data_IF_477734915447
#
_entry.id   IF_477734915447
#
_cell.length_a   1.000
_cell.length_b   1.000
_cell.length_c   1.000
_cell.angle_alpha   90.00
_cell.angle_beta   90.00
_cell.angle_gamma   90.00
#
_symmetry.space_group_name_H-M   'P 1'
#
loop_
_entity.id
_entity.type
_entity.pdbx_description
1 polymer ?
#
# COMPACT_ATOMS: atom_id res chain seq x y z
N UNK A 1 17.81 -15.09 0.59
CA UNK A 1 17.90 -13.35 -0.32
C UNK A 1 17.52 -12.64 1.42
N UNK A 2 18.70 -11.83 1.81
CA UNK A 2 18.01 -10.80 2.64
C UNK A 2 17.04 -9.64 2.49
N UNK A 3 15.96 -9.52 2.65
CA UNK A 3 14.55 -8.76 1.93
C UNK A 3 15.22 -6.98 2.25
N UNK A 4 14.25 -6.83 1.26
CA UNK A 4 15.49 -5.68 0.95
C UNK A 4 14.67 -4.78 1.76
N UNK A 5 14.81 -3.38 1.98
CA UNK A 5 14.10 -1.85 2.81
C UNK A 5 13.04 -2.03 1.77
N UNK A 6 12.67 -1.70 1.01
CA UNK A 6 11.91 -1.76 0.06
C UNK A 6 11.81 -2.35 -1.24
N UNK A 7 10.70 -2.54 -2.23
CA UNK A 7 10.72 -2.95 -3.14
C UNK A 7 9.92 -1.75 -4.27
N UNK A 8 10.07 -2.29 -5.87
CA UNK A 8 9.27 -1.66 -7.02
C UNK A 8 8.00 -2.32 -6.57
N UNK A 9 6.69 -1.68 -7.15
CA UNK A 9 5.77 -2.20 -6.95
C UNK A 9 4.99 -1.23 -8.14
N UNK A 10 4.19 -1.98 -8.93
CA UNK A 10 3.40 -1.25 -10.24
C UNK A 10 2.26 -0.73 -9.40
N UNK A 11 2.36 0.38 -10.07
CA UNK A 11 0.39 0.90 -9.35
C UNK A 11 -0.06 1.86 -10.91
N UNK A 12 -0.09 1.42 -12.13
CA UNK A 12 -0.52 2.20 -13.08
C UNK A 12 -1.79 1.14 -12.70
N UNK A 13 -1.99 0.08 -12.17
CA UNK A 13 -3.49 -0.27 -12.12
C UNK A 13 -4.54 0.24 -10.71
N UNK A 14 -3.87 0.89 -10.05
CA UNK A 14 -4.51 2.03 -9.62
C UNK A 14 -4.52 3.41 -9.74
N UNK A 15 -4.53 3.69 -10.90
CA UNK A 15 -4.37 5.14 -11.51
C UNK A 15 -5.86 4.93 -12.72
N UNK A 16 -5.61 3.25 -12.59
CA UNK A 16 -7.03 3.03 -14.05
C UNK A 16 -8.19 1.96 -13.03
N UNK A 17 -8.39 2.72 -11.72
CA UNK A 17 -9.73 2.79 -10.78
C UNK A 17 -9.21 0.72 -10.15
N UNK A 18 -8.31 0.48 -10.34
CA UNK A 18 -8.43 -0.95 -10.00
C UNK A 18 -8.51 -1.04 -8.38
N UNK A 19 -8.14 -0.16 -7.37
CA UNK A 19 -8.78 -0.43 -5.59
C UNK A 19 -10.14 -0.31 -6.11
N UNK A 20 -11.03 0.60 -6.83
CA UNK A 20 -12.44 0.58 -7.13
C UNK A 20 -13.08 -1.35 -6.98
N UNK A 21 -12.41 -1.83 -7.77
CA UNK A 21 -12.55 -3.60 -7.86
C UNK A 21 -13.15 -4.27 -6.57
N UNK A 22 -12.29 -3.54 -5.19
CA UNK A 22 -11.96 -4.53 -4.05
C UNK A 22 -13.36 -3.89 -3.43
N UNK A 23 -14.53 -4.31 -3.32
CA UNK A 23 -15.45 -4.02 -2.39
C UNK A 23 -15.58 -4.50 -1.13
N UNK A 24 -16.49 -3.90 -0.41
CA UNK A 24 -16.98 -4.64 0.90
C UNK A 24 -18.47 -4.96 0.91
N UNK A 25 -18.77 -6.08 0.74
CA UNK A 25 -20.03 -7.47 0.24
C UNK A 25 -19.57 -8.41 1.25
N UNK A 26 -20.96 -8.64 1.94
CA UNK A 26 -21.36 -10.02 2.26
C UNK A 26 -20.39 -11.30 1.55
N UNK A 27 -19.66 -12.25 2.05
CA UNK A 27 -18.79 -13.15 2.19
C UNK A 27 -17.74 -12.96 1.30
N UNK A 28 -17.49 -11.58 0.43
CA UNK A 28 -16.62 -11.49 -0.80
C UNK A 28 -15.32 -10.02 0.15
N UNK A 29 -16.14 -9.67 1.31
CA UNK A 29 -15.11 -8.21 1.98
C UNK A 29 -13.92 -9.14 2.51
N UNK A 30 -13.92 -10.22 3.08
CA UNK A 30 -12.87 -10.97 3.90
C UNK A 30 -11.78 -11.53 3.03
N UNK A 31 -12.53 -11.58 1.78
CA UNK A 31 -11.10 -11.84 0.41
C UNK A 31 -10.40 -10.94 -0.44
N UNK A 32 -11.33 -9.92 -0.24
CA UNK A 32 -10.45 -9.33 -0.62
C UNK A 32 -9.54 -8.03 0.51
N UNK A 33 -9.89 -8.27 1.79
CA UNK A 33 -8.78 -8.04 2.47
C UNK A 33 -7.60 -9.19 2.44
N UNK A 34 -8.12 -9.92 2.37
CA UNK A 34 -6.71 -11.16 2.43
C UNK A 34 -5.81 -11.30 0.98
N UNK A 35 -6.86 -10.64 -0.11
CA UNK A 35 -6.13 -10.17 -1.23
C UNK A 35 -5.14 -9.06 -1.38
N UNK A 36 -5.45 -8.45 -1.04
CA UNK A 36 -4.09 -7.01 -0.64
C UNK A 36 -3.40 -7.06 0.32
N UNK A 37 -3.63 -8.06 1.75
CA UNK A 37 -2.40 -8.66 2.04
C UNK A 37 -1.56 -9.61 1.19
N UNK A 38 -2.11 -10.36 0.49
CA UNK A 38 -1.36 -11.07 -0.25
C UNK A 38 -0.51 -10.44 -1.36
N UNK A 39 -1.41 -9.57 -1.66
CA UNK A 39 -0.80 -8.85 -2.61
C UNK A 39 0.64 -7.91 -2.47
N UNK A 40 0.56 -7.27 -1.41
CA UNK A 40 1.68 -7.32 -0.34
C UNK A 40 2.76 -7.71 -0.05
N UNK A 41 2.60 -9.28 0.19
CA UNK A 41 3.53 -10.12 0.32
C UNK A 41 4.37 -10.39 -0.72
N UNK A 42 3.85 -10.68 -1.77
CA UNK A 42 3.93 -11.20 -3.17
C UNK A 42 4.97 -9.92 -3.74
N UNK A 43 4.45 -8.60 -3.65
CA UNK A 43 5.32 -7.09 -3.76
C UNK A 43 6.86 -7.08 -3.24
N UNK A 44 6.85 -7.59 -1.69
CA UNK A 44 8.01 -7.84 -0.75
C UNK A 44 9.14 -8.72 -1.07
N UNK A 45 8.59 -10.20 -1.74
CA UNK A 45 9.39 -11.31 -1.98
C UNK A 45 9.66 -11.12 -3.84
N UNK A 46 8.97 -10.23 -4.66
CA UNK A 46 9.06 -10.47 -5.97
C UNK A 46 10.45 -9.68 -6.18
N UNK A 47 11.08 -10.86 -6.97
CA UNK A 47 12.60 -10.10 -7.78
C UNK A 47 12.71 -9.22 -8.82
N UNK A 48 13.56 -8.83 -9.44
CA UNK A 48 13.80 -7.81 -10.42
C UNK A 48 12.83 -7.99 -11.51
N UNK A 49 12.47 -9.26 -11.93
CA UNK A 49 11.57 -9.79 -12.94
C UNK A 49 10.11 -9.73 -12.40
N UNK A 50 9.56 -9.35 -11.39
CA UNK A 50 8.12 -9.15 -10.29
C UNK A 50 7.83 -10.59 -10.17
N UNK A 51 8.88 -11.54 -9.97
CA UNK A 51 8.76 -13.16 -9.89
C UNK A 51 9.02 -13.30 -8.49
N UNK A 52 7.41 -13.81 -7.50
CA UNK A 52 7.79 -14.12 -6.15
C UNK A 52 7.66 -15.43 -6.09
N UNK A 53 9.01 -16.25 -5.30
CA UNK A 53 8.86 -17.90 -5.36
C UNK A 53 8.39 -18.22 -3.72
N UNK A 54 7.40 -17.99 -3.75
CA UNK A 54 6.75 -18.36 -1.70
C UNK A 54 5.69 -19.09 -2.09
N UNK A 55 6.32 -20.44 -0.65
CA UNK A 55 4.99 -21.08 -0.61
C UNK A 55 3.70 -20.38 0.03
N UNK A 56 2.84 -21.34 0.39
CA UNK A 56 1.17 -20.78 1.04
C UNK A 56 1.91 -20.65 2.36
N UNK A 57 2.91 -21.80 2.65
CA UNK A 57 3.02 -21.45 4.45
C UNK A 57 4.22 -19.72 4.79
N UNK A 58 5.19 -19.90 3.52
CA UNK A 58 5.64 -18.58 3.61
C UNK A 58 4.57 -17.31 3.23
N UNK A 59 3.77 -17.72 2.51
CA UNK A 59 2.40 -16.42 2.45
C UNK A 59 1.77 -16.45 4.04
N UNK A 60 1.53 -17.23 4.45
CA UNK A 60 0.49 -17.58 5.99
C UNK A 60 1.25 -17.35 7.18
N UNK A 61 2.65 -17.61 6.76
CA UNK A 61 3.56 -16.79 7.99
C UNK A 61 3.68 -15.28 8.03
N UNK A 62 3.96 -14.77 6.88
CA UNK A 62 3.80 -13.15 6.49
C UNK A 62 2.85 -12.51 6.42
N UNK A 63 1.13 -13.29 6.51
CA UNK A 63 0.08 -12.98 6.12
C UNK A 63 -0.73 -13.18 7.70
N UNK A 64 -0.67 -14.26 8.21
CA UNK A 64 -1.23 -14.80 9.45
C UNK A 64 -3.00 -15.11 9.12
N UNK A 65 -2.55 -15.04 7.84
CA UNK A 65 -3.66 -16.15 6.80
C UNK A 65 -3.82 -17.20 7.01
N UNK A 66 -4.90 -18.49 7.18
CA UNK A 66 -4.87 -19.48 6.98
C UNK A 66 -4.71 -20.21 5.20
N UNK A 67 -4.09 -21.29 4.73
CA UNK A 67 -4.30 -21.60 3.69
C UNK A 67 -5.14 -21.27 2.77
N UNK A 68 -6.53 -21.83 3.54
CA UNK A 68 -8.13 -21.56 2.59
C UNK A 68 -7.67 -19.32 2.13
N UNK A 69 -7.51 -18.63 3.23
CA UNK A 69 -7.91 -17.54 2.89
C UNK A 69 -6.98 -16.83 1.80
N UNK A 70 -5.65 -17.04 1.72
CA UNK A 70 -4.65 -17.38 0.93
C UNK A 70 -5.41 -17.56 -0.44
N UNK A 71 -5.57 -18.71 -0.90
CA UNK A 71 -6.30 -19.24 -1.76
C UNK A 71 -7.72 -18.57 -2.33
N UNK A 72 -8.16 -18.26 -1.81
CA UNK A 72 -9.08 -17.23 -1.97
C UNK A 72 -8.60 -15.37 -2.41
N UNK A 73 -7.78 -15.36 -1.91
CA UNK A 73 -7.20 -13.92 -1.66
C UNK A 73 -6.63 -13.75 -2.91
N UNK A 74 -5.56 -14.88 -3.69
CA UNK A 74 -4.79 -15.56 -4.81
C UNK A 74 -6.16 -15.26 -6.07
N UNK A 75 -7.12 -15.89 -6.01
CA UNK A 75 -8.02 -15.99 -6.62
C UNK A 75 -8.42 -14.69 -7.14
N UNK A 76 -8.93 -13.77 -6.26
CA UNK A 76 -9.22 -12.35 -6.08
C UNK A 76 -8.27 -11.81 -7.30
N UNK A 77 -7.12 -11.79 -6.81
CA UNK A 77 -5.97 -11.28 -7.36
C UNK A 77 -6.07 -11.78 -9.09
N UNK A 78 -5.81 -12.97 -9.03
CA UNK A 78 -5.70 -13.49 -10.62
C UNK A 78 -7.12 -12.84 -11.30
N UNK A 79 -8.08 -13.08 -10.65
CA UNK A 79 -9.22 -12.32 -11.48
C UNK A 79 -9.23 -10.94 -11.52
N UNK A 80 -8.45 -10.21 -10.54
CA UNK A 80 -8.37 -8.68 -10.89
C UNK A 80 -7.06 -8.57 -12.18
N UNK A 81 -6.55 -9.49 -12.46
CA UNK A 81 -5.65 -9.62 -13.09
C UNK A 81 -4.09 -8.61 -12.95
N UNK A 82 -4.42 -8.74 -11.31
CA UNK A 82 -2.96 -7.75 -10.90
C UNK A 82 -1.75 -9.11 -10.87
N UNK A 83 -2.17 -10.47 -9.96
CA UNK A 83 -0.65 -11.78 -10.74
C UNK A 83 -1.11 -12.81 -11.58
N UNK A 84 -0.34 -13.66 -12.38
CA UNK A 84 -0.69 -14.74 -12.61
C UNK A 84 0.38 -15.52 -11.34
N UNK A 85 -0.27 -17.14 -11.86
CA UNK A 85 0.01 -18.38 -10.76
C UNK A 85 0.35 -19.01 -11.93
N UNK A 86 1.73 -19.40 -12.27
CA UNK A 86 2.08 -20.44 -12.71
C UNK A 86 1.94 -21.73 -12.44
N UNK A 87 1.23 -22.59 -13.71
CA UNK A 87 0.54 -23.82 -13.15
C UNK A 87 1.82 -24.55 -12.84
N UNK A 88 3.20 -24.64 -13.21
CA UNK A 88 4.39 -25.81 -13.19
C UNK A 88 5.23 -25.44 -12.02
N UNK A 89 4.67 -24.42 -11.52
CA UNK A 89 5.48 -24.18 -10.27
C UNK A 89 4.43 -23.69 -9.07
N UNK A 90 3.95 -24.48 -8.16
CA UNK A 90 2.98 -24.84 -7.01
C UNK A 90 3.23 -23.40 -6.37
N UNK A 91 4.24 -22.46 -6.30
CA UNK A 91 4.77 -21.70 -5.16
C UNK A 91 5.36 -20.02 -6.04
N UNK A 92 5.02 -19.98 -7.29
CA UNK A 92 5.81 -19.25 -8.02
C UNK A 92 4.60 -17.74 -8.42
N UNK A 93 4.38 -16.70 -8.32
CA UNK A 93 3.63 -15.28 -8.30
C UNK A 93 4.06 -14.56 -9.30
N UNK A 94 3.42 -14.47 -10.64
CA UNK A 94 3.77 -13.34 -11.33
C UNK A 94 3.33 -12.04 -11.14
N UNK A 95 4.07 -10.91 -10.99
CA UNK A 95 2.93 -9.01 -10.59
C UNK A 95 2.63 -8.95 -12.11
N UNK A 96 1.66 -8.50 -12.88
CA UNK A 96 1.38 -8.32 -13.85
C UNK A 96 1.59 -6.65 -14.03
N UNK A 97 2.29 -6.46 -15.18
CA UNK A 97 2.73 -5.33 -15.40
C UNK A 97 3.62 -4.74 -14.94
N UNK A 98 4.89 -5.31 -13.95
CA UNK A 98 5.55 -5.12 -13.07
C UNK A 98 6.94 -4.56 -13.55
N UNK A 99 7.50 -4.20 -14.76
CA UNK A 99 8.09 -3.44 -15.64
C UNK A 99 7.34 -2.17 -16.53
N UNK A 100 6.49 -2.52 -15.43
CA UNK A 100 5.39 -0.78 -16.23
C UNK A 100 5.43 0.28 -15.69
N UNK A 101 4.84 1.65 -15.89
CA UNK A 101 4.83 2.69 -15.33
C UNK A 101 3.45 2.92 -15.16
N UNK A 102 3.03 4.04 -14.26
CA UNK A 102 3.66 4.49 -13.24
C UNK A 102 3.95 3.24 -11.82
N UNK A 103 4.57 3.78 -11.07
CA UNK A 103 5.17 2.69 -10.23
C UNK A 103 5.81 3.28 -8.82
N UNK A 104 5.43 2.47 -7.54
CA UNK A 104 5.90 3.12 -5.78
C UNK A 104 6.65 2.67 -5.74
N UNK A 105 7.32 3.10 -4.52
CA UNK A 105 8.43 2.41 -3.42
C UNK A 105 7.00 1.58 -2.17
N UNK A 106 7.52 -0.16 -2.63
CA UNK A 106 6.39 -0.18 -1.11
C UNK A 106 7.66 -0.40 -0.16
N UNK A 107 7.12 -0.32 1.40
CA UNK A 107 8.00 -0.54 2.08
C UNK A 107 8.20 -2.20 2.82
N UNK A 108 9.46 -2.59 3.25
CA UNK A 108 9.69 -4.14 3.03
C UNK A 108 10.15 -4.59 4.70
N UNK A 109 11.61 -4.53 4.11
CA UNK A 109 12.01 -5.11 5.46
C UNK A 109 11.41 -4.97 7.06
N UNK A 110 10.95 -3.45 6.97
CA UNK A 110 10.76 -2.66 8.34
C UNK A 110 9.53 -3.13 8.74
N UNK A 111 8.84 -3.39 8.17
CA UNK A 111 7.21 -4.40 8.02
C UNK A 111 7.62 -5.63 8.82
N UNK A 112 8.76 -6.42 8.41
CA UNK A 112 8.54 -7.63 8.82
C UNK A 112 9.17 -7.70 10.77
N UNK A 113 8.63 -8.53 11.09
CA UNK A 113 8.73 -9.10 12.99
C UNK A 113 9.37 -10.86 12.73
N UNK A 114 9.40 -11.14 13.95
CA UNK A 114 9.70 -12.74 14.12
C UNK A 114 8.59 -13.83 13.14
N UNK A 115 7.39 -13.33 13.18
CA UNK A 115 6.60 -14.25 12.32
C UNK A 115 5.99 -13.42 11.40
N UNK A 116 6.16 -12.94 10.53
CA UNK A 116 5.47 -12.02 9.45
C UNK A 116 5.80 -10.19 9.86
N UNK A 117 4.64 -9.92 8.69
CA UNK A 117 4.12 -8.16 8.90
C UNK A 117 3.28 -7.98 10.31
N UNK A 118 4.12 -6.84 11.06
CA UNK A 118 3.59 -7.15 12.50
C UNK A 118 1.87 -6.73 12.70
N UNK A 119 2.03 -5.80 11.51
CA UNK A 119 0.57 -5.23 11.35
C UNK A 119 -0.36 -6.02 10.85
N UNK A 120 -0.33 -7.33 10.42
CA UNK A 120 -1.29 -8.18 9.49
C UNK A 120 -1.80 -9.27 10.88
N UNK A 121 -0.91 -9.19 12.14
CA UNK A 121 -1.58 -9.84 13.21
C UNK A 121 -3.06 -9.75 14.09
N UNK A 122 -3.11 -8.19 13.04
CA UNK A 122 -4.58 -6.71 13.84
C UNK A 122 -5.28 -6.96 13.23
N UNK A 123 -5.32 -7.90 11.60
CA UNK A 123 -5.92 -7.41 10.77
C UNK A 123 -7.25 -8.74 10.91
N UNK A 124 -8.40 -9.52 11.19
CA UNK A 124 -9.01 -10.16 11.40
C UNK A 124 -10.56 -10.52 10.03
N UNK A 125 -10.23 -9.98 9.08
CA UNK A 125 -11.05 -10.03 8.03
C UNK A 125 -12.31 -9.69 8.25
N UNK A 126 -12.63 -9.00 8.97
CA UNK A 126 -14.22 -9.06 9.22
C UNK A 126 -14.51 -7.34 9.13
N UNK A 127 -14.40 -6.18 9.25
CA UNK A 127 -14.32 -4.70 8.88
C UNK A 127 -14.35 -4.02 7.90
N UNK A 128 -15.04 -3.74 7.42
CA UNK A 128 -14.43 -2.66 5.94
C UNK A 128 -13.61 -1.86 6.35
N UNK A 129 -13.53 -1.45 7.50
CA UNK A 129 -12.25 -0.71 7.64
C UNK A 129 -10.84 -0.93 7.14
N UNK A 130 -10.78 -2.40 7.45
CA UNK A 130 -9.50 -3.34 7.51
C UNK A 130 -9.29 -3.10 5.82
N UNK A 131 -10.13 -3.16 4.80
CA UNK A 131 -10.53 -3.17 3.13
C UNK A 131 -9.77 -2.03 2.74
N UNK A 132 -11.11 -1.12 3.59
CA UNK A 132 -10.95 0.94 3.31
C UNK A 132 -9.22 0.86 3.69
N UNK A 133 -8.51 0.40 4.77
CA UNK A 133 -7.24 0.91 5.29
C UNK A 133 -6.25 0.34 4.16
N UNK A 134 -5.88 -0.98 3.41
CA UNK A 134 -5.28 -1.56 3.17
C UNK A 134 -5.57 -0.69 1.47
N UNK A 135 -6.79 -0.21 0.64
CA UNK A 135 -7.18 0.54 -0.17
C UNK A 135 -6.07 1.90 0.05
N UNK A 136 -6.40 2.76 0.93
CA UNK A 136 -5.95 3.94 1.65
C UNK A 136 -3.99 3.43 1.28
N UNK A 137 -3.46 2.52 1.86
CA UNK A 137 -2.47 2.47 1.74
C UNK A 137 -1.62 2.15 0.60
N UNK A 138 -2.18 1.21 -0.34
CA UNK A 138 -1.70 1.11 -1.94
C UNK A 138 -2.03 2.41 -2.69
N UNK A 139 -3.07 3.43 -2.38
CA UNK A 139 -2.91 4.64 -3.02
C UNK A 139 -1.88 5.82 -2.40
N UNK A 140 -1.65 5.26 -0.94
CA UNK A 140 0.01 5.85 -0.53
C UNK A 140 1.45 5.87 -1.30
N UNK A 141 1.52 4.48 -1.76
CA UNK A 141 1.98 4.26 -2.30
C UNK A 141 2.42 4.56 -3.38
N UNK A 142 1.00 4.89 -4.10
CA UNK A 142 1.11 5.15 -5.87
C UNK A 142 1.38 6.83 -5.87
N UNK A 143 0.81 7.59 -4.61
CA UNK A 143 1.09 9.23 -4.48
C UNK A 143 2.31 9.82 -4.02
N UNK A 144 2.80 9.13 -3.49
CA UNK A 144 3.86 9.11 -2.36
C UNK A 144 5.07 10.53 -3.66
N UNK A 145 5.34 11.03 -3.20
CA UNK A 145 6.66 12.12 -3.57
C UNK A 145 8.23 11.65 -3.14
N UNK A 146 8.68 11.29 -3.79
CA UNK A 146 10.24 11.10 -3.52
C UNK A 146 10.98 12.02 -2.54
N UNK A 147 10.56 13.27 -2.70
CA UNK A 147 11.48 14.34 -2.49
C UNK A 147 11.29 14.57 -0.95
N UNK A 148 9.70 14.39 -1.02
CA UNK A 148 9.07 15.00 0.66
C UNK A 148 8.79 13.98 1.65
N UNK A 149 8.38 12.55 0.90
CA UNK A 149 8.20 10.75 0.99
C UNK A 149 6.80 11.21 1.97
N UNK A 150 6.12 12.14 1.53
CA UNK A 150 4.63 12.34 1.97
C UNK A 150 3.50 12.06 0.42
N UNK A 151 2.40 11.46 0.60
CA UNK A 151 1.57 11.29 -0.41
C UNK A 151 0.34 12.54 0.25
N UNK A 152 0.67 14.01 -0.24
CA UNK A 152 -0.48 14.96 0.15
C UNK A 152 -1.86 14.66 -0.69
N UNK A 153 -2.79 14.03 -0.44
CA UNK A 153 -4.14 14.03 -0.99
C UNK A 153 -5.27 14.20 0.22
N UNK A 154 -6.12 15.06 -1.23
CA UNK A 154 -7.70 15.55 -0.74
C UNK A 154 -8.44 14.17 -0.48
N UNK A 155 -9.25 14.28 0.65
CA UNK A 155 -10.22 13.56 0.48
C UNK A 155 -11.06 13.08 -0.41
N UNK A 156 -11.32 14.26 -1.53
CA UNK A 156 -11.87 13.95 -3.23
C UNK A 156 -11.09 13.12 -3.75
N UNK A 157 -9.59 13.45 -4.01
CA UNK A 157 -8.69 12.56 -4.42
C UNK A 157 -8.65 10.90 -4.06
N UNK A 158 -8.54 10.77 -2.76
CA UNK A 158 -8.51 9.11 -2.03
C UNK A 158 -10.30 9.05 -2.65
N UNK A 159 -11.12 9.33 -2.14
CA UNK A 159 -12.56 8.77 -3.09
C UNK A 159 -12.37 8.56 -3.83
N UNK A 160 -11.60 9.61 -5.22
CA UNK A 160 -11.85 8.96 -6.69
C UNK A 160 -10.52 8.12 -6.98
N UNK A 161 -9.56 7.72 -6.56
CA UNK A 161 -9.10 6.48 -6.57
C UNK A 161 -8.78 5.52 -6.12
N UNK A 162 -9.60 5.25 -4.99
CA UNK A 162 -9.67 4.56 -4.10
C UNK A 162 -11.31 3.58 -4.13
N UNK A 163 -12.18 4.57 -4.50
CA UNK A 163 -13.92 4.61 -3.82
C UNK A 163 -13.94 4.46 -2.34
N UNK A 164 -13.20 4.96 -2.02
CA UNK A 164 -13.54 4.97 -0.27
C UNK A 164 -13.96 6.08 0.26
N UNK A 165 -15.76 6.12 0.41
CA UNK A 165 -16.34 7.09 0.76
C UNK A 165 -15.76 7.70 1.93
N UNK A 166 -15.88 9.43 2.19
CA UNK A 166 -15.68 10.43 2.45
C UNK A 166 -15.15 10.36 3.94
N UNK A 167 -16.74 10.06 4.20
CA UNK A 167 -16.72 9.42 5.41
C UNK A 167 -16.21 8.95 6.37
N UNK A 168 -15.69 7.41 5.98
CA UNK A 168 -14.74 6.05 5.85
C UNK A 168 -13.09 6.61 6.40
N UNK A 169 -12.60 7.58 5.56
CA UNK A 169 -11.31 7.74 5.25
C UNK A 169 -10.54 8.15 6.56
N UNK A 170 -11.18 9.03 7.61
CA UNK A 170 -10.69 9.17 8.90
C UNK A 170 -10.69 7.48 9.88
N UNK A 171 -11.58 6.90 9.79
CA UNK A 171 -11.25 5.54 10.40
C UNK A 171 -9.96 4.61 9.74
N UNK A 172 -9.87 4.30 8.48
CA UNK A 172 -9.12 3.77 7.57
C UNK A 172 -7.91 4.25 8.13
N UNK A 173 -7.35 5.62 7.93
CA UNK A 173 -6.13 6.90 8.44
C UNK A 173 -5.69 6.17 9.93
N UNK A 174 -7.03 6.18 10.96
CA UNK A 174 -6.66 6.00 11.83
C UNK A 174 -6.12 4.59 12.49
N UNK A 175 -6.66 3.47 11.49
CA UNK A 175 -6.22 1.99 11.45
C UNK A 175 -4.94 2.23 10.98
N UNK A 176 -4.50 2.60 10.04
CA UNK A 176 -3.16 2.47 9.97
C UNK A 176 -2.30 3.02 10.79
N UNK A 177 -2.69 4.01 11.29
CA UNK A 177 -1.51 4.85 12.00
C UNK A 177 -1.32 4.05 13.44
N UNK A 178 -2.84 3.79 13.44
CA UNK A 178 -2.68 2.57 15.06
C UNK A 178 -1.61 1.40 14.77
N UNK A 179 -1.87 1.02 13.63
CA UNK A 179 -0.58 -0.34 13.20
C UNK A 179 0.53 0.39 12.78
N UNK A 180 0.81 1.33 12.90
CA UNK A 180 2.10 1.87 12.63
C UNK A 180 2.52 2.01 11.00
N UNK A 181 1.54 1.66 10.24
CA UNK A 181 1.96 1.61 8.83
C UNK A 181 1.83 2.62 8.04
N UNK A 182 0.72 4.15 8.63
CA UNK A 182 1.31 5.26 7.85
C UNK A 182 1.16 6.06 8.93
N UNK A 183 2.40 7.59 9.01
CA UNK A 183 1.92 8.55 10.03
C UNK A 183 1.09 9.68 8.63
N UNK A 184 0.22 10.19 9.35
CA UNK A 184 -0.76 11.38 9.11
C UNK A 184 -0.04 12.38 9.59
N UNK A 185 0.41 13.52 9.05
CA UNK A 185 0.97 14.93 9.24
C UNK A 185 0.05 15.91 8.88
N UNK A 186 -0.34 16.78 9.75
CA UNK A 186 -1.09 18.34 8.79
C UNK A 186 -0.12 18.82 8.13
N UNK A 187 -0.61 19.45 6.87
CA UNK A 187 0.57 20.57 6.11
C UNK A 187 -0.26 21.49 6.23
N UNK A 188 0.23 22.97 6.03
CA UNK A 188 -0.06 23.76 5.89
C UNK A 188 -0.29 23.56 4.16
N UNK A 189 -1.64 23.85 3.92
CA UNK A 189 -1.88 24.51 2.78
C UNK A 189 -1.34 25.58 1.90
N UNK A 190 -0.84 25.16 0.52
CA UNK A 190 0.07 26.48 0.31
C UNK A 190 -1.36 27.00 -0.78
N UNK A 191 -2.32 26.95 -1.30
CA UNK A 191 -3.39 27.71 -1.46
C UNK A 191 -4.10 28.37 -1.05
N UNK A 192 -4.16 28.28 1.10
CA UNK A 192 -4.80 29.44 1.61
C UNK A 192 -3.85 29.00 3.00
N UNK A 193 -4.15 30.27 3.29
CA UNK A 193 -3.66 30.52 4.69
C UNK A 193 -4.25 29.71 5.80
N UNK A 194 -5.09 29.47 5.72
CA UNK A 194 -6.11 28.06 6.48
C UNK A 194 -6.49 27.22 5.76
N UNK A 195 -6.25 26.56 5.22
CA UNK A 195 -6.46 25.37 4.56
C UNK A 195 -5.77 24.34 4.96
N UNK A 196 -5.68 23.36 6.07
CA UNK A 196 -5.18 22.17 6.46
C UNK A 196 -5.54 20.46 5.61
N UNK A 197 -4.62 20.88 4.89
CA UNK A 197 -4.34 19.39 4.00
C UNK A 197 -3.84 17.40 5.06
N UNK A 198 -4.24 16.61 4.84
CA UNK A 198 -3.27 15.79 5.69
C UNK A 198 -2.54 14.92 4.70
N UNK A 199 -1.46 15.15 5.05
CA UNK A 199 -0.26 14.12 4.47
C UNK A 199 -0.39 12.92 5.39
N UNK A 200 0.19 11.65 4.03
CA UNK A 200 0.21 10.63 4.71
C UNK A 200 1.76 10.29 3.95
N UNK A 201 2.27 9.40 5.50
CA UNK A 201 3.81 8.96 5.17
C UNK A 201 3.68 7.63 5.40
N UNK A 202 4.43 6.93 4.34
CA UNK A 202 4.97 5.61 4.76
C UNK A 202 5.77 5.41 5.54
N UNK A 203 5.26 4.30 6.75
CA UNK A 203 6.75 3.84 7.93
C UNK A 203 7.23 3.08 6.91
N UNK A 204 8.45 3.22 8.17
CA UNK A 204 9.84 2.28 7.50
C UNK A 204 10.31 2.39 5.94
N UNK A 205 9.90 3.71 5.34
CA UNK A 205 10.49 4.24 4.04
C UNK A 205 11.35 5.27 4.10
N UNK A 206 12.68 5.40 3.78
CA UNK A 206 13.36 6.53 3.63
C UNK A 206 13.19 7.57 5.59
N UNK A 207 12.91 7.08 6.78
CA UNK A 207 13.04 7.40 7.82
C UNK A 207 13.36 8.77 8.13
N UNK A 208 14.62 9.37 7.66
CA UNK A 208 14.98 10.59 7.62
C UNK A 208 15.01 11.49 6.78
N UNK A 209 14.02 11.31 6.13
CA UNK A 209 13.54 12.29 4.90
C UNK A 209 11.74 12.81 5.34
N UNK A 210 12.11 13.44 6.87
CA UNK A 210 10.86 14.41 6.95
C UNK A 210 11.13 15.39 7.24
N UNK A 211 9.83 16.76 7.76
CA UNK A 211 9.80 17.69 7.74
C UNK A 211 10.68 18.28 8.98
N UNK A 212 10.65 17.15 10.20
CA UNK A 212 12.19 17.39 11.18
C UNK A 212 12.89 17.27 11.13
N UNK A 213 13.76 16.96 9.98
CA UNK A 213 15.43 16.41 9.57
C UNK A 213 15.46 17.65 8.36
N UNK A 214 14.21 17.69 7.40
CA UNK A 214 14.56 18.84 6.79
C UNK A 214 14.28 20.32 6.25
N UNK A 215 14.28 21.19 8.10
CA UNK A 215 13.86 21.75 8.69
C UNK A 215 13.94 23.08 7.71
N UNK A 216 12.69 23.73 8.08
CA UNK A 216 12.38 24.91 7.52
C UNK A 216 12.93 25.63 5.67
N UNK A 217 13.44 24.47 5.23
CA UNK A 217 13.76 24.99 3.90
C UNK A 217 12.51 24.74 2.50
N UNK A 218 11.62 24.97 3.18
CA UNK A 218 10.62 24.88 2.25
C UNK A 218 9.84 26.42 1.64
N UNK A 219 10.59 27.35 2.29
CA UNK A 219 10.50 28.68 1.94
C UNK A 219 11.54 29.13 0.77
N UNK A 220 12.23 28.12 0.40
CA UNK A 220 13.71 28.74 -0.61
C UNK A 220 13.51 27.55 -1.91
N UNK A 221 12.72 26.63 -2.45
CA UNK A 221 12.92 25.91 -3.53
C UNK A 221 12.31 26.14 -4.73
N UNK A 222 11.25 27.23 -4.77
CA UNK A 222 10.06 27.59 -5.80
C UNK A 222 10.36 28.96 -6.44
N UNK A 223 11.50 29.16 -6.44
CA UNK A 223 11.81 29.89 -7.53
C UNK A 223 13.12 29.93 -8.58
N UNK A 224 13.15 28.79 -8.60
CA UNK A 224 14.95 28.52 -9.20
C UNK A 224 14.93 28.52 -10.74
N UNK A 225 13.28 27.47 -11.01
CA UNK A 225 13.41 26.20 -12.55
C UNK A 225 12.79 27.35 -13.31
N UNK A 226 12.16 28.04 -13.73
CA UNK A 226 11.35 28.77 -14.78
C UNK A 226 12.02 30.10 -15.21
N UNK A 227 13.20 29.95 -16.38
CA UNK A 227 13.60 30.40 -17.77
C UNK A 227 13.84 29.81 -18.34
#
# INVERSE_FOLDING_TARGET
>A
MAMKAWVRFPTAWIEDDGLKRFRWEPEKGANNVAALMTLMVIGHHADEAGVAALTYDGLSSATHLSRTKIAAGLDVLEEAELIRRNGLGRSRYEIVDYAGKPWGKLPAKGLYSTGGIAAFSDFHLRRRTELDALKLYFLTVSRRNNATNIANMKYETITEYSGIERTRIRSAASLLAALGLVHVERLPSDISSHGISNGYRLAHLEPYVHMGTKGRGMDDFDYADLE
#
